data_IF_671450208453
#
_entry.id   IF_671450208453
#
_cell.length_a   1.000
_cell.length_b   1.000
_cell.length_c   1.000
_cell.angle_alpha   90.00
_cell.angle_beta   90.00
_cell.angle_gamma   90.00
#
_symmetry.space_group_name_H-M   'P 1'
#
loop_
_entity.id
_entity.type
_entity.pdbx_description
1 polymer ?
#
# COMPACT_ATOMS: atom_id res chain seq x y z
N UNK A 1 8.69 -1.08 21.76
CA UNK A 1 8.53 0.29 21.69
C UNK A 1 7.43 -0.93 19.85
N UNK A 2 6.28 -0.79 20.27
CA UNK A 2 5.63 -0.94 19.21
C UNK A 2 5.47 -0.40 17.74
N UNK A 3 6.72 -0.01 17.11
CA UNK A 3 6.58 0.77 16.23
C UNK A 3 5.76 0.15 15.03
N UNK A 4 4.69 1.19 14.62
CA UNK A 4 3.90 0.79 12.84
C UNK A 4 5.19 1.87 12.14
N UNK A 5 5.24 0.58 11.27
CA UNK A 5 6.33 1.38 9.84
C UNK A 5 5.64 2.13 9.03
N UNK A 6 5.78 3.44 9.07
CA UNK A 6 6.11 4.64 8.24
C UNK A 6 6.16 4.18 6.83
N UNK A 7 5.13 3.52 5.99
CA UNK A 7 4.91 3.32 4.25
C UNK A 7 4.69 3.63 3.54
N UNK A 8 3.80 4.64 4.06
CA UNK A 8 2.70 5.55 3.44
C UNK A 8 4.03 6.34 2.10
N UNK A 9 3.32 5.70 0.81
CA UNK A 9 3.52 6.42 -0.20
C UNK A 9 4.63 5.92 -1.12
N UNK A 10 4.95 4.14 -0.26
CA UNK A 10 5.97 3.86 -0.95
C UNK A 10 5.47 2.81 -2.01
N UNK A 11 5.92 2.26 -2.91
CA UNK A 11 5.63 1.14 -3.75
C UNK A 11 4.76 -0.16 -2.88
N UNK A 12 4.00 -0.83 -3.60
CA UNK A 12 3.36 -1.66 -2.49
C UNK A 12 4.98 -2.85 -2.48
N UNK A 13 5.71 -3.40 -3.78
CA UNK A 13 6.68 -4.33 -3.41
C UNK A 13 7.41 -3.89 -2.22
N UNK A 14 7.84 -2.52 -1.84
CA UNK A 14 8.57 -1.82 -0.99
C UNK A 14 8.49 -2.24 0.22
N UNK A 15 6.86 -2.14 0.58
CA UNK A 15 5.78 -1.43 1.50
C UNK A 15 6.23 -3.14 2.50
N UNK A 16 5.83 -4.03 1.30
CA UNK A 16 5.78 -5.38 1.74
C UNK A 16 6.77 -6.69 2.45
N UNK A 17 8.05 -5.60 1.74
CA UNK A 17 9.68 -6.09 2.32
C UNK A 17 9.62 -5.21 3.84
N UNK A 18 9.73 -3.84 4.16
CA UNK A 18 9.92 -3.49 4.65
C UNK A 18 8.65 -3.89 5.67
N UNK A 19 7.12 -4.21 5.62
CA UNK A 19 6.66 -4.93 6.50
C UNK A 19 7.35 -6.56 7.31
N UNK A 20 7.44 -7.26 6.25
CA UNK A 20 8.56 -8.42 6.53
C UNK A 20 9.60 -8.67 7.43
N UNK A 21 10.18 -7.37 6.77
CA UNK A 21 11.61 -7.21 7.81
C UNK A 21 11.34 -7.12 9.31
N UNK A 22 10.14 -6.24 9.26
CA UNK A 22 9.55 -5.44 10.97
C UNK A 22 8.56 -7.21 11.63
N UNK A 23 8.47 -8.18 10.84
CA UNK A 23 7.22 -9.40 11.91
C UNK A 23 6.41 -9.49 11.15
N UNK A 24 5.88 -8.70 10.39
CA UNK A 24 4.57 -8.30 10.29
C UNK A 24 3.95 -9.07 9.16
N UNK A 25 3.13 -9.92 9.41
CA UNK A 25 2.20 -10.49 8.34
C UNK A 25 0.81 -9.34 8.13
N UNK A 26 0.94 -9.19 6.76
CA UNK A 26 -0.37 -8.20 6.43
C UNK A 26 -0.75 -8.69 4.92
N UNK A 27 -2.18 -8.08 5.17
CA UNK A 27 -2.95 -8.35 4.03
C UNK A 27 -3.02 -7.23 3.26
N UNK A 28 -3.38 -7.32 1.89
CA UNK A 28 -3.22 -6.66 1.10
C UNK A 28 -5.09 -5.98 0.52
N UNK A 29 -5.08 -4.64 0.58
CA UNK A 29 -6.59 -4.24 0.03
C UNK A 29 -6.68 -2.88 -1.58
N UNK A 30 -6.83 -3.35 -2.38
CA UNK A 30 -6.40 -2.41 -3.47
C UNK A 30 -7.87 -1.66 -3.58
N UNK A 31 -7.81 -0.07 -3.76
CA UNK A 31 -9.28 0.32 -3.62
C UNK A 31 -9.07 0.83 -5.57
N UNK A 32 -10.29 0.55 -6.14
CA UNK A 32 -10.66 0.61 -7.49
C UNK A 32 -10.92 2.16 -7.80
N UNK A 33 -10.26 3.20 -8.60
CA UNK A 33 -10.51 4.07 -9.27
C UNK A 33 -12.26 3.75 -9.63
N UNK A 34 -12.93 4.84 -9.60
CA UNK A 34 -14.49 4.64 -9.84
C UNK A 34 -14.64 5.17 -11.13
N UNK A 35 -13.91 5.05 -12.07
CA UNK A 35 -14.05 5.32 -13.40
C UNK A 35 -12.88 4.93 -14.91
N UNK A 36 -11.78 4.36 -13.98
CA UNK A 36 -10.93 3.84 -15.01
C UNK A 36 -9.90 2.82 -14.76
N UNK A 37 -9.43 2.08 -16.10
CA UNK A 37 -9.09 0.65 -15.90
C UNK A 37 -7.24 1.36 -15.25
N UNK A 38 -6.80 1.39 -13.99
CA UNK A 38 -5.58 1.53 -13.56
C UNK A 38 -4.49 1.03 -14.11
N UNK A 39 -3.79 1.75 -14.47
CA UNK A 39 -2.59 1.14 -15.27
C UNK A 39 -1.24 1.46 -14.51
N UNK A 40 -1.30 2.39 -13.29
CA UNK A 40 -0.37 2.66 -13.08
C UNK A 40 0.37 1.67 -11.75
N UNK A 41 1.37 2.04 -10.97
CA UNK A 41 2.04 1.11 -9.89
C UNK A 41 1.16 1.33 -8.89
N UNK A 42 0.77 0.28 -7.94
CA UNK A 42 0.37 -0.09 -6.72
C UNK A 42 0.87 0.80 -5.85
N UNK A 43 0.31 1.81 -4.79
CA UNK A 43 0.92 2.72 -4.15
C UNK A 43 0.24 2.53 -2.61
N UNK A 44 1.00 2.81 -1.66
CA UNK A 44 0.50 2.91 -0.40
C UNK A 44 -0.28 3.90 0.23
N UNK A 45 -1.10 3.80 0.79
CA UNK A 45 -1.85 4.67 1.31
C UNK A 45 -2.30 5.00 2.63
N UNK A 46 -2.20 3.77 3.06
CA UNK A 46 -2.81 3.10 4.82
C UNK A 46 -2.08 2.09 4.83
N UNK A 47 -1.44 2.13 6.08
CA UNK A 47 -1.37 0.97 6.93
C UNK A 47 -2.10 1.11 8.23
N UNK A 48 -2.58 -0.24 8.27
CA UNK A 48 -3.19 -0.66 9.71
C UNK A 48 -3.04 -1.41 10.37
N UNK A 49 -2.57 -1.46 11.58
CA UNK A 49 -2.28 -2.88 12.60
C UNK A 49 -3.51 -3.10 12.99
N UNK A 50 -3.43 -4.49 12.78
CA UNK A 50 -4.71 -4.92 13.58
C UNK A 50 -4.38 -5.72 14.77
N UNK A 51 -3.40 -6.26 14.11
CA UNK A 51 -2.76 -6.88 15.75
C UNK A 51 -1.15 -6.88 16.12
N UNK A 52 -0.41 -7.85 17.04
CA UNK A 52 1.32 -7.25 17.48
C UNK A 52 1.65 -7.67 15.70
N UNK A 53 1.06 -8.88 15.00
CA UNK A 53 2.28 -8.96 14.20
C UNK A 53 1.51 -9.11 12.78
N UNK A 54 0.32 -8.71 12.94
CA UNK A 54 -0.80 -8.24 11.56
C UNK A 54 -1.06 -6.93 11.29
N UNK A 55 -1.16 -6.59 10.42
CA UNK A 55 -1.40 -5.28 9.75
C UNK A 55 -2.23 -5.46 8.49
N UNK A 56 -2.92 -4.71 8.13
CA UNK A 56 -3.21 -4.14 6.68
C UNK A 56 -3.07 -3.34 5.72
N UNK A 57 -2.15 -3.12 4.36
CA UNK A 57 -1.93 -1.84 3.91
C UNK A 57 -3.36 -1.96 2.70
N UNK A 58 -3.49 -0.62 2.48
CA UNK A 58 -4.67 -0.09 1.40
C UNK A 58 -3.50 0.05 0.28
N UNK A 59 -3.57 -0.32 -0.63
CA UNK A 59 -3.13 0.62 -1.76
C UNK A 59 -4.10 0.95 -3.22
N UNK A 60 -3.79 2.33 -3.30
CA UNK A 60 -4.28 2.79 -4.68
C UNK A 60 -3.61 2.37 -6.00
N UNK A 61 -4.26 2.12 -6.87
CA UNK A 61 -3.55 2.21 -8.50
C UNK A 61 -4.02 3.71 -9.31
N UNK A 62 -2.56 4.41 -9.21
CA UNK A 62 -2.82 5.32 -9.82
C UNK A 62 -2.86 5.65 -11.23
N UNK A 63 -4.00 6.30 -11.68
CA UNK A 63 -4.18 6.53 -13.27
C UNK A 63 -2.70 6.62 -13.65
N UNK A 64 -2.56 6.05 -14.82
CA UNK A 64 -1.03 6.02 -16.02
C UNK A 64 -1.58 7.65 -16.73
N UNK A 65 -0.57 8.19 -15.90
CA UNK A 65 -0.81 9.87 -16.68
C UNK A 65 -0.94 9.41 -18.29
N UNK A 66 -1.97 9.80 -18.95
CA UNK A 66 -1.64 10.47 -20.41
C UNK A 66 -1.78 11.72 -19.91
N UNK A 67 -1.02 12.66 -19.84
CA UNK A 67 -0.92 13.64 -20.19
C UNK A 67 -2.04 14.02 -20.33
N UNK A 68 -2.61 15.49 -19.38
CA UNK A 68 -3.71 16.11 -20.14
C UNK A 68 -3.12 17.65 -21.18
N UNK A 69 -3.38 17.65 -22.21
CA UNK A 69 -3.23 18.12 -23.15
C UNK A 69 -3.27 19.71 -22.96
#
# INVERSE_FOLDING_TARGET
MDSIPDITGFYLDEALQICKDNGYQVSVVFTRPDKLSPEGKPRVVRFQKVSIYTGVITVVLEEGMKGGG
#
